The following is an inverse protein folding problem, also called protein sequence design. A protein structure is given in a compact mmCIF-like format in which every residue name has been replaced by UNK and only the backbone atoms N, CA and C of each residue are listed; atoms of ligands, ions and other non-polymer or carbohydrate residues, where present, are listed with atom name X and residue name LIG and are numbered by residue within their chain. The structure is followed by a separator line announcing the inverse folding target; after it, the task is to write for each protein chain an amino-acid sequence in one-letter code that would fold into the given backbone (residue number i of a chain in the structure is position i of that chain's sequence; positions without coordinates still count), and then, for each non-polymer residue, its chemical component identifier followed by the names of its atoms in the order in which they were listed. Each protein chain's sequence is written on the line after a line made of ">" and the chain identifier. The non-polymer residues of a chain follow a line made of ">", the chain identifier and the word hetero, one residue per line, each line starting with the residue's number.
data_IF_061722657934
#
_entry.id   IF_061722657934
#
_cell.length_a   1.000
_cell.length_b   1.000
_cell.length_c   1.000
_cell.angle_alpha   90.00
_cell.angle_beta   90.00
_cell.angle_gamma   90.00
#
_symmetry.space_group_name_H-M   'P 1'
#
loop_
_entity.id
_entity.type
_entity.pdbx_description
1 polymer ?
#
# COMPACT_ATOMS: atom_id res chain seq x y z
N UNK A 1 35.64 117.98 -14.71
CA UNK A 1 33.67 117.69 -15.01
C UNK A 1 33.60 116.48 -15.96
N UNK A 2 32.61 115.92 -15.68
CA UNK A 2 32.27 114.41 -15.99
C UNK A 2 32.55 114.18 -17.47
N UNK A 3 33.17 112.85 -17.95
CA UNK A 3 32.29 111.58 -18.02
C UNK A 3 32.96 109.93 -18.10
N UNK A 4 33.03 109.41 -17.50
CA UNK A 4 32.74 108.16 -17.74
C UNK A 4 33.27 107.35 -19.32
N UNK A 5 33.63 106.14 -18.89
CA UNK A 5 33.29 105.19 -20.23
C UNK A 5 34.75 104.53 -21.06
N UNK A 6 35.01 103.21 -21.14
CA UNK A 6 34.27 101.94 -21.03
C UNK A 6 35.18 100.80 -20.85
N UNK A 7 34.97 99.51 -20.62
CA UNK A 7 35.57 98.46 -21.45
C UNK A 7 36.07 97.60 -20.07
N UNK A 8 35.73 96.11 -20.26
CA UNK A 8 36.48 95.02 -19.55
C UNK A 8 37.87 94.58 -20.50
N UNK A 9 38.26 93.66 -20.22
CA UNK A 9 38.47 92.73 -20.43
C UNK A 9 40.37 92.39 -20.91
N UNK A 10 41.02 91.57 -20.63
CA UNK A 10 42.19 90.96 -21.07
C UNK A 10 43.72 90.70 -21.12
N UNK A 11 44.72 90.30 -20.38
CA UNK A 11 46.17 90.41 -20.33
C UNK A 11 47.08 91.22 -19.51
N UNK A 12 47.94 90.21 -19.21
CA UNK A 12 49.14 89.61 -19.40
C UNK A 12 49.69 88.91 -18.16
N UNK A 13 50.68 88.09 -18.41
CA UNK A 13 51.43 87.03 -17.99
C UNK A 13 52.36 88.29 -16.50
N UNK A 14 53.13 87.65 -15.82
CA UNK A 14 53.91 86.47 -15.53
C UNK A 14 54.27 85.57 -14.08
N UNK A 15 54.60 84.41 -14.23
CA UNK A 15 55.85 83.41 -13.16
C UNK A 15 55.29 82.45 -12.79
N UNK A 16 55.35 81.42 -12.14
CA UNK A 16 57.59 80.28 -12.42
C UNK A 16 57.11 79.19 -12.85
N UNK A 17 58.42 78.46 -13.10
CA UNK A 17 58.24 77.16 -12.98
C UNK A 17 57.74 76.47 -12.01
N UNK A 18 57.89 74.96 -12.58
CA UNK A 18 58.40 73.52 -11.77
C UNK A 18 57.56 72.44 -12.51
N UNK A 19 57.32 71.76 -13.37
CA UNK A 19 57.27 70.75 -13.74
C UNK A 19 57.97 69.56 -13.64
N UNK A 20 58.33 68.87 -12.35
CA UNK A 20 58.82 67.66 -11.98
C UNK A 20 58.05 66.62 -12.72
N UNK A 21 58.68 65.94 -13.50
CA UNK A 21 57.98 64.62 -14.29
C UNK A 21 57.84 63.44 -13.16
N UNK A 22 57.35 63.26 -12.15
CA UNK A 22 56.67 62.24 -11.49
C UNK A 22 56.22 60.84 -12.51
N UNK A 23 57.67 60.24 -12.70
CA UNK A 23 57.07 59.11 -13.67
C UNK A 23 56.48 58.13 -12.33
N UNK A 24 55.31 58.26 -12.71
CA UNK A 24 54.07 56.93 -12.13
C UNK A 24 54.38 55.66 -12.59
N UNK A 25 55.32 54.98 -11.25
CA UNK A 25 54.87 54.02 -11.30
C UNK A 25 53.21 52.77 -10.96
N UNK A 26 52.89 52.82 -11.87
CA UNK A 26 51.53 52.42 -11.71
C UNK A 26 51.98 50.88 -11.36
N UNK A 27 52.57 50.71 -9.42
CA UNK A 27 51.61 49.60 -9.32
C UNK A 27 50.46 48.89 -9.47
N UNK A 28 50.22 48.25 -10.19
CA UNK A 28 49.54 47.03 -9.85
C UNK A 28 49.70 46.23 -9.05
N UNK A 29 49.31 46.73 -7.88
CA UNK A 29 48.75 45.67 -6.52
C UNK A 29 47.95 44.65 -7.31
N UNK A 30 48.51 43.63 -7.32
CA UNK A 30 47.16 42.36 -8.19
C UNK A 30 46.74 41.90 -6.77
N UNK A 31 45.86 41.71 -6.48
CA UNK A 31 44.70 40.83 -5.36
C UNK A 31 45.55 39.48 -5.81
N UNK A 32 46.48 39.19 -5.13
CA UNK A 32 47.21 38.08 -5.34
C UNK A 32 46.36 37.02 -4.18
N UNK A 33 44.79 36.78 -4.29
CA UNK A 33 44.72 35.69 -2.91
C UNK A 33 45.05 34.40 -3.33
N UNK A 34 45.85 33.57 -2.14
CA UNK A 34 46.29 32.37 -2.32
C UNK A 34 45.29 31.34 -2.73
N UNK A 35 45.88 30.85 -3.44
CA UNK A 35 45.04 29.41 -4.14
C UNK A 35 44.45 28.80 -3.15
N UNK A 36 43.42 28.41 -2.68
CA UNK A 36 43.25 27.46 -1.49
C UNK A 36 43.02 26.06 -2.45
N UNK A 37 43.48 25.60 -2.29
CA UNK A 37 43.28 23.92 -2.84
C UNK A 37 42.18 23.81 -2.69
N UNK A 38 41.49 22.72 -2.91
CA UNK A 38 40.41 22.57 -2.88
C UNK A 38 40.38 21.23 -2.13
N UNK A 39 39.46 20.89 -0.75
CA UNK A 39 40.02 19.91 -0.27
C UNK A 39 39.75 18.53 -0.74
N UNK A 40 40.55 17.77 -0.58
CA UNK A 40 40.22 16.38 -1.52
C UNK A 40 38.68 15.91 -0.66
N UNK A 41 37.52 15.40 -1.15
CA UNK A 41 36.85 14.75 -0.54
C UNK A 41 37.43 13.47 -0.46
N UNK A 42 37.19 13.04 0.94
CA UNK A 42 37.35 11.17 1.19
C UNK A 42 36.19 10.39 1.30
N UNK A 43 35.57 9.84 0.35
CA UNK A 43 34.68 9.04 -0.34
C UNK A 43 34.27 7.45 0.89
N UNK A 44 33.50 7.89 1.91
CA UNK A 44 33.82 6.84 3.22
C UNK A 44 33.07 5.92 2.90
N UNK A 45 32.04 6.40 2.08
CA UNK A 45 30.10 5.61 2.09
C UNK A 45 30.11 4.52 0.84
N UNK A 46 29.65 3.93 0.90
CA UNK A 46 29.13 2.41 0.30
C UNK A 46 28.17 2.93 -0.93
N UNK A 47 28.77 3.33 -1.99
CA UNK A 47 28.53 3.74 -3.04
C UNK A 47 27.90 2.55 -4.30
N UNK A 48 28.06 1.66 -3.76
CA UNK A 48 27.44 0.24 -4.50
C UNK A 48 26.38 -0.32 -4.40
N UNK A 49 25.58 -0.59 -4.97
CA UNK A 49 24.29 -0.86 -5.13
C UNK A 49 23.71 -2.49 -5.24
N UNK A 50 23.81 -3.37 -3.80
CA UNK A 50 24.04 -4.59 -4.12
C UNK A 50 22.81 -5.19 -4.59
N UNK A 51 21.73 -4.82 -4.31
CA UNK A 51 19.83 -5.52 -5.23
C UNK A 51 19.42 -5.12 -6.40
N UNK A 52 20.06 -3.79 -7.08
CA UNK A 52 19.72 -3.34 -8.10
C UNK A 52 18.40 -2.71 -7.75
N UNK A 53 18.35 -2.15 -7.05
CA UNK A 53 16.76 -1.48 -6.66
C UNK A 53 16.82 0.36 -7.49
N UNK A 54 18.20 0.85 -7.65
CA UNK A 54 18.51 2.27 -7.92
C UNK A 54 18.89 2.95 -7.02
N UNK A 55 18.89 2.48 -5.75
CA UNK A 55 19.37 3.21 -4.49
C UNK A 55 20.87 2.48 -3.76
N UNK A 56 21.94 3.37 -3.88
CA UNK A 56 23.01 3.07 -2.87
C UNK A 56 22.83 2.69 -1.61
N UNK A 57 23.77 1.61 -1.08
CA UNK A 57 23.80 0.57 0.03
C UNK A 57 24.04 2.08 1.13
N UNK A 58 24.90 3.15 0.79
CA UNK A 58 24.84 4.21 1.78
C UNK A 58 23.54 4.59 2.07
N UNK A 59 22.35 4.78 1.29
CA UNK A 59 21.25 5.68 1.70
C UNK A 59 20.08 4.79 1.22
N UNK A 60 20.67 2.83 1.14
CA UNK A 60 19.10 2.07 1.21
C UNK A 60 18.83 1.43 2.60
N UNK A 61 17.31 2.00 2.92
CA UNK A 61 17.16 1.09 4.79
C UNK A 61 16.52 -0.11 3.80
N UNK A 62 16.39 -0.82 3.15
CA UNK A 62 16.02 -1.74 2.87
C UNK A 62 16.80 -2.79 1.52
N UNK A 63 17.90 -3.54 2.05
CA UNK A 63 18.60 -3.80 0.94
C UNK A 63 18.59 -5.47 0.89
N UNK A 64 17.14 -5.79 0.67
CA UNK A 64 16.69 -6.69 0.09
C UNK A 64 15.83 -6.85 -1.15
N UNK A 65 15.70 -5.24 -1.61
CA UNK A 65 14.41 -4.92 -2.27
C UNK A 65 13.82 -6.23 -3.55
N UNK A 66 12.71 -6.05 -3.23
CA UNK A 66 12.13 -7.29 -4.81
C UNK A 66 12.37 -6.32 -6.31
N UNK A 67 13.19 -7.02 -6.80
CA UNK A 67 13.42 -6.73 -8.64
C UNK A 67 11.74 -5.65 -9.01
N UNK A 68 11.68 -5.15 -9.35
CA UNK A 68 10.74 -4.30 -10.52
C UNK A 68 9.62 -3.79 -9.16
N UNK A 69 10.35 -3.62 -7.73
CA UNK A 69 9.56 -2.64 -7.17
C UNK A 69 8.71 -1.32 -7.21
N UNK A 70 8.04 -0.36 -7.16
CA UNK A 70 7.84 0.54 -7.07
C UNK A 70 8.78 1.43 -5.50
N UNK A 71 9.83 1.61 -5.60
CA UNK A 71 10.44 2.20 -4.44
C UNK A 71 10.27 3.53 -4.55
N UNK A 72 10.66 4.14 -3.05
CA UNK A 72 10.89 5.53 -2.46
C UNK A 72 12.15 5.92 -2.82
N UNK A 73 12.69 7.11 -2.35
CA UNK A 73 13.73 7.48 -2.04
C UNK A 73 14.68 6.89 -0.93
N UNK A 74 14.44 5.80 -0.35
CA UNK A 74 14.89 5.42 0.82
C UNK A 74 15.21 3.53 0.43
N UNK A 75 14.86 3.74 -0.79
CA UNK A 75 15.31 2.03 -1.25
C UNK A 75 13.96 1.22 -0.99
N UNK A 76 12.37 1.42 -0.42
CA UNK A 76 11.54 0.80 0.10
C UNK A 76 10.91 0.18 -0.36
N UNK A 77 10.27 -0.96 -1.21
CA UNK A 77 9.27 -1.17 -1.92
C UNK A 77 7.33 -0.68 -1.13
N UNK A 78 6.95 -0.29 -2.54
CA UNK A 78 5.31 0.08 -2.02
C UNK A 78 4.59 -1.16 -2.07
N UNK A 79 3.80 -1.49 -0.88
CA UNK A 79 3.06 -3.17 -0.79
C UNK A 79 1.61 -2.65 -1.91
N UNK A 80 0.82 -2.85 -2.48
CA UNK A 80 -0.78 -3.30 -3.10
C UNK A 80 -1.23 -4.25 -1.54
N UNK A 81 -2.09 -3.99 -1.22
CA UNK A 81 -3.15 -4.76 -0.35
C UNK A 81 -4.07 -5.12 -1.23
N UNK A 82 -4.40 -6.46 -2.27
CA UNK A 82 -5.55 -6.87 -2.24
C UNK A 82 -6.39 -7.68 -1.10
N UNK A 83 -7.60 -6.99 -1.42
CA UNK A 83 -8.78 -8.09 -0.35
C UNK A 83 -9.76 -8.64 -1.99
N UNK A 84 -10.30 -9.93 -1.55
CA UNK A 84 -10.78 -10.88 -2.05
C UNK A 84 -11.56 -11.45 -0.44
N UNK A 85 -12.76 -11.71 -1.94
CA UNK A 85 -14.06 -12.24 -0.68
C UNK A 85 -15.18 -13.45 -1.64
N UNK A 86 -15.13 -14.26 -0.71
CA UNK A 86 -15.80 -15.08 -0.93
C UNK A 86 -17.15 -15.97 0.27
N UNK A 87 -18.50 -15.85 -0.59
CA UNK A 87 -19.50 -16.44 0.21
C UNK A 87 -19.97 -18.34 -0.43
N UNK A 88 -20.08 -18.69 1.31
CA UNK A 88 -20.65 -19.97 0.96
C UNK A 88 -22.19 -19.94 1.59
N UNK A 89 -23.23 -20.61 1.23
CA UNK A 89 -24.78 -20.28 1.36
C UNK A 89 -24.77 -22.57 0.93
N UNK A 90 -25.36 -22.68 1.67
CA UNK A 90 -25.58 -24.28 1.86
C UNK A 90 -26.99 -24.22 2.35
N UNK A 91 -27.91 -25.07 1.35
CA UNK A 91 -29.02 -25.54 1.68
C UNK A 91 -29.38 -26.86 2.34
N UNK A 92 -30.37 -27.50 3.05
CA UNK A 92 -30.37 -28.37 4.18
C UNK A 92 -31.97 -28.78 4.10
N UNK A 93 -32.11 -30.24 3.61
CA UNK A 93 -33.41 -30.51 3.46
C UNK A 93 -34.36 -30.55 4.83
N UNK A 94 -35.63 -30.73 5.26
CA UNK A 94 -36.24 -30.49 6.47
C UNK A 94 -35.41 -31.78 6.99
N UNK A 95 -35.43 -31.92 8.45
CA UNK A 95 -34.96 -32.15 9.75
C UNK A 95 -33.47 -33.01 9.46
N UNK A 96 -32.98 -32.76 8.91
CA UNK A 96 -31.43 -32.96 8.07
C UNK A 96 -30.14 -31.96 8.26
N UNK A 97 -29.13 -32.69 8.63
CA UNK A 97 -27.58 -32.07 8.80
C UNK A 97 -26.60 -32.76 7.76
N UNK A 98 -27.45 -33.74 6.81
CA UNK A 98 -26.47 -34.16 5.62
C UNK A 98 -26.31 -33.20 4.78
N UNK A 99 -25.24 -32.53 4.35
CA UNK A 99 -24.19 -31.67 3.02
C UNK A 99 -25.00 -32.83 1.79
N UNK A 100 -26.11 -32.04 1.26
CA UNK A 100 -25.87 -31.82 -0.12
C UNK A 100 -24.54 -32.62 -1.11
N UNK A 101 -24.61 -33.17 -1.88
CA UNK A 101 -23.57 -33.73 -2.87
C UNK A 101 -23.32 -32.40 -3.84
N UNK A 102 -24.26 -31.60 -4.35
CA UNK A 102 -24.34 -30.39 -4.98
C UNK A 102 -23.38 -29.27 -4.72
N UNK A 103 -23.27 -29.50 -3.09
CA UNK A 103 -22.96 -28.12 -2.36
C UNK A 103 -21.37 -28.74 -2.41
N UNK A 104 -20.77 -29.58 -2.76
CA UNK A 104 -19.33 -29.66 -2.23
C UNK A 104 -18.62 -29.41 -3.38
N UNK A 105 -19.10 -28.54 -4.75
CA UNK A 105 -17.61 -28.25 -5.13
C UNK A 105 -17.44 -26.96 -4.75
N UNK A 106 -18.92 -26.17 -3.92
CA UNK A 106 -18.90 -24.51 -3.25
C UNK A 106 -17.98 -24.75 -1.72
N UNK A 107 -18.42 -25.74 -1.23
CA UNK A 107 -16.73 -26.11 -0.13
C UNK A 107 -15.59 -26.18 -0.59
N UNK A 108 -15.29 -27.10 -1.59
CA UNK A 108 -14.01 -27.43 -2.12
C UNK A 108 -13.33 -25.99 -3.06
N UNK A 109 -14.18 -24.82 -3.53
CA UNK A 109 -13.67 -23.95 -3.95
C UNK A 109 -13.40 -22.42 -2.38
N UNK A 110 -13.97 -22.92 -1.62
CA UNK A 110 -13.72 -22.06 -0.62
C UNK A 110 -12.80 -22.61 0.46
N UNK A 111 -12.51 -24.13 0.58
CA UNK A 111 -11.08 -24.65 0.92
C UNK A 111 -10.06 -24.32 -0.04
N UNK A 112 -10.22 -24.11 -1.26
CA UNK A 112 -9.02 -23.49 -2.00
C UNK A 112 -8.53 -21.83 -1.51
N UNK A 113 -10.28 -21.20 -1.37
CA UNK A 113 -9.50 -19.96 -0.76
C UNK A 113 -9.06 -19.81 0.51
N UNK A 114 -9.43 -20.51 1.27
CA UNK A 114 -9.04 -20.77 2.92
C UNK A 114 -7.05 -21.22 2.12
N UNK A 115 -7.13 -21.94 1.42
CA UNK A 115 -5.09 -22.25 1.12
C UNK A 115 -4.32 -20.95 0.75
N UNK A 116 -5.22 -20.47 -0.31
CA UNK A 116 -4.12 -19.29 -0.63
C UNK A 116 -4.60 -17.69 0.48
N UNK A 117 -5.53 -17.99 1.50
CA UNK A 117 -4.93 -17.12 2.56
C UNK A 117 -4.59 -17.87 3.67
N UNK A 118 -3.74 -17.89 4.23
CA UNK A 118 -3.41 -18.52 5.20
C UNK A 118 -3.76 -17.92 6.53
N UNK A 119 -3.89 -16.99 6.66
CA UNK A 119 -4.22 -16.11 7.61
C UNK A 119 -6.00 -15.97 7.81
N UNK A 120 -6.82 -15.87 6.86
CA UNK A 120 -8.08 -16.10 7.22
C UNK A 120 -8.17 -17.13 7.88
N UNK A 121 -9.73 -16.75 8.30
CA UNK A 121 -10.46 -17.74 9.36
C UNK A 121 -11.70 -17.73 9.12
N UNK A 122 -12.93 -18.74 9.40
CA UNK A 122 -14.04 -18.92 8.28
C UNK A 122 -15.13 -19.50 9.90
N UNK A 123 -16.38 -18.74 9.60
CA UNK A 123 -17.08 -18.38 10.63
C UNK A 123 -18.29 -19.39 10.26
N UNK A 124 -19.22 -20.68 10.20
CA UNK A 124 -19.85 -21.15 9.62
C UNK A 124 -21.36 -21.15 10.85
N UNK A 125 -22.38 -20.15 9.94
CA UNK A 125 -23.42 -19.82 10.78
C UNK A 125 -24.19 -20.77 10.42
N UNK A 126 -24.83 -21.39 11.06
CA UNK A 126 -26.01 -22.43 10.90
C UNK A 126 -27.68 -22.12 11.03
N UNK A 127 -28.53 -22.47 10.50
CA UNK A 127 -29.55 -22.25 10.89
C UNK A 127 -30.58 -23.30 10.81
N UNK A 128 -31.68 -22.80 10.63
CA UNK A 128 -33.12 -23.57 10.99
C UNK A 128 -34.59 -23.00 10.95
N UNK A 129 -35.64 -23.42 10.20
CA UNK A 129 -36.51 -22.88 9.91
C UNK A 129 -37.46 -22.76 11.25
N UNK A 130 -38.37 -21.92 11.70
CA UNK A 130 -39.09 -21.53 12.62
C UNK A 130 -40.02 -23.06 12.91
N UNK A 131 -40.44 -23.88 12.23
CA UNK A 131 -41.21 -25.34 12.79
C UNK A 131 -40.35 -26.12 13.61
N UNK A 132 -40.65 -26.44 15.24
CA UNK A 132 -40.06 -27.47 15.36
C UNK A 132 -39.70 -26.94 16.70
N UNK A 133 -39.07 -27.49 18.17
CA UNK A 133 -38.72 -26.69 18.92
C UNK A 133 -37.30 -25.83 18.84
N UNK A 134 -37.27 -24.43 19.34
CA UNK A 134 -36.04 -23.72 19.31
C UNK A 134 -34.63 -24.57 19.52
N UNK A 135 -34.64 -24.99 20.70
CA UNK A 135 -33.44 -25.79 21.45
C UNK A 135 -33.03 -27.13 20.38
N UNK A 136 -34.10 -27.88 19.45
CA UNK A 136 -33.52 -28.60 18.79
C UNK A 136 -33.14 -28.17 17.57
N UNK A 137 -33.87 -26.93 17.33
CA UNK A 137 -33.18 -26.31 15.82
C UNK A 137 -32.09 -25.86 16.25
N UNK A 138 -31.77 -25.44 17.39
CA UNK A 138 -30.08 -24.56 18.08
C UNK A 138 -29.33 -25.87 17.42
N UNK A 139 -29.70 -26.45 18.23
CA UNK A 139 -28.80 -28.54 17.86
C UNK A 139 -28.56 -28.34 16.84
N UNK A 140 -29.65 -28.84 15.69
CA UNK A 140 -29.50 -29.31 14.74
C UNK A 140 -28.79 -27.98 13.25
N UNK A 141 -29.02 -26.65 13.89
CA UNK A 141 -28.11 -25.56 13.12
C UNK A 141 -27.14 -26.13 13.30
N UNK A 142 -26.11 -26.07 14.37
CA UNK A 142 -24.76 -26.80 14.66
C UNK A 142 -24.42 -27.82 14.11
N UNK A 143 -25.06 -28.76 13.88
CA UNK A 143 -24.82 -29.71 13.67
C UNK A 143 -24.29 -29.86 11.83
N UNK A 144 -25.44 -29.09 11.46
CA UNK A 144 -25.34 -28.71 9.88
C UNK A 144 -24.19 -27.83 9.56
N UNK A 145 -23.44 -27.15 10.37
CA UNK A 145 -22.50 -26.24 10.37
C UNK A 145 -20.95 -27.37 10.82
N UNK A 146 -21.08 -28.44 11.60
CA UNK A 146 -19.93 -29.35 11.86
C UNK A 146 -20.16 -30.39 10.88
N UNK A 147 -21.27 -30.43 10.02
CA UNK A 147 -21.15 -31.57 9.01
C UNK A 147 -20.30 -30.61 7.56
N UNK A 148 -20.53 -29.61 7.37
CA UNK A 148 -19.60 -28.23 6.68
C UNK A 148 -18.44 -28.03 6.64
N UNK A 149 -17.83 -28.14 7.94
CA UNK A 149 -16.75 -28.15 9.07
C UNK A 149 -16.14 -29.77 8.35
N UNK A 150 -16.50 -30.81 8.57
CA UNK A 150 -16.16 -31.89 8.51
C UNK A 150 -15.73 -31.95 6.66
N UNK A 151 -16.15 -31.52 6.30
CA UNK A 151 -16.42 -31.63 4.48
C UNK A 151 -14.97 -30.25 4.21
N UNK A 152 -14.99 -28.90 4.56
CA UNK A 152 -14.31 -28.46 4.75
C UNK A 152 -12.37 -28.88 4.99
N UNK A 153 -12.47 -29.52 6.33
CA UNK A 153 -11.30 -30.72 6.72
C UNK A 153 -10.81 -32.09 5.76
N UNK A 154 -11.84 -32.44 5.62
CA UNK A 154 -11.46 -33.13 3.93
C UNK A 154 -10.54 -33.32 3.11
N UNK A 155 -10.97 -31.69 2.96
CA UNK A 155 -10.11 -30.97 1.79
C UNK A 155 -8.86 -30.20 2.38
N UNK A 156 -8.14 -30.57 3.77
CA UNK A 156 -7.19 -30.21 4.50
C UNK A 156 -7.20 -29.00 5.00
N UNK A 157 -8.08 -28.20 5.22
CA UNK A 157 -8.22 -27.22 6.01
C UNK A 157 -8.49 -27.67 7.71
N UNK A 158 -7.46 -26.65 8.82
CA UNK A 158 -7.71 -26.84 10.15
C UNK A 158 -8.80 -26.58 10.74
N UNK A 159 -9.18 -27.47 11.71
CA UNK A 159 -10.23 -26.93 12.65
C UNK A 159 -10.08 -25.88 13.43
N UNK A 160 -8.80 -25.42 13.99
CA UNK A 160 -8.44 -24.25 14.36
C UNK A 160 -9.02 -23.38 13.49
N UNK A 161 -8.93 -23.23 12.29
CA UNK A 161 -9.61 -21.92 11.33
C UNK A 161 -11.03 -21.93 10.74
N UNK A 162 -11.34 -23.31 11.44
CA UNK A 162 -13.45 -22.82 11.85
C UNK A 162 -13.76 -22.57 13.12
N UNK A 163 -14.74 -21.73 12.98
CA UNK A 163 -16.22 -21.34 14.27
C UNK A 163 -16.88 -21.68 13.52
N UNK A 164 -17.46 -22.27 14.31
CA UNK A 164 -18.96 -23.05 14.45
C UNK A 164 -19.47 -21.78 15.02
N UNK A 165 -21.08 -21.24 14.64
CA UNK A 165 -22.25 -20.80 15.70
C UNK A 165 -23.30 -20.99 15.08
N UNK A 166 -24.66 -21.67 15.98
CA UNK A 166 -25.59 -22.03 15.50
C UNK A 166 -26.76 -21.39 16.18
N UNK A 167 -27.51 -20.48 15.18
CA UNK A 167 -28.67 -19.48 15.18
C UNK A 167 -29.44 -20.54 15.95
N UNK A 168 -30.40 -21.67 15.26
CA UNK A 168 -31.35 -22.04 15.68
C UNK A 168 -32.30 -21.45 14.50
N UNK A 169 -33.55 -21.11 15.20
CA UNK A 169 -34.41 -20.57 14.19
C UNK A 169 -34.73 -18.79 14.79
N UNK A 170 -33.62 -18.20 15.32
CA UNK A 170 -34.10 -16.86 15.92
C UNK A 170 -34.15 -15.93 15.01
N UNK A 171 -32.94 -16.35 13.52
CA UNK A 171 -32.55 -15.61 12.65
C UNK A 171 -33.22 -15.90 11.66
N UNK A 172 -34.02 -15.48 10.82
CA UNK A 172 -34.98 -15.73 10.10
C UNK A 172 -34.71 -15.12 8.41
N UNK A 173 -34.42 -15.10 7.27
CA UNK A 173 -34.20 -14.65 6.28
C UNK A 173 -35.45 -14.89 5.04
N UNK A 174 -36.58 -15.66 5.52
CA UNK A 174 -37.69 -15.33 4.60
C UNK A 174 -38.76 -15.80 6.08
N UNK A 175 -39.51 -15.19 6.03
CA UNK A 175 -40.52 -15.02 7.60
C UNK A 175 -42.10 -15.76 7.12
N UNK A 176 -42.25 -16.15 5.83
CA UNK A 176 -43.10 -17.01 5.50
C UNK A 176 -43.48 -18.61 6.23
N UNK A 177 -44.94 -18.75 5.99
CA UNK A 177 -44.93 -19.91 6.32
C UNK A 177 -45.11 -21.44 5.16
N UNK A 178 -45.01 -20.91 4.46
CA UNK A 178 -44.74 -21.71 3.30
C UNK A 178 -43.41 -22.87 3.80
N UNK A 179 -43.67 -23.80 2.18
CA UNK A 179 -42.42 -24.65 2.58
C UNK A 179 -40.88 -23.93 1.90
N UNK A 180 -40.77 -23.14 0.46
CA UNK A 180 -40.11 -22.36 -0.27
C UNK A 180 -39.50 -21.75 1.26
N UNK A 181 -40.50 -20.91 1.74
CA UNK A 181 -39.43 -19.94 3.37
C UNK A 181 -39.00 -20.86 4.18
N UNK A 182 -39.37 -21.74 4.44
CA UNK A 182 -38.48 -22.89 5.34
C UNK A 182 -37.42 -23.55 4.64
N UNK A 183 -37.63 -23.42 3.58
CA UNK A 183 -36.72 -24.26 2.60
C UNK A 183 -35.14 -22.95 2.77
N UNK A 184 -35.67 -22.15 2.56
CA UNK A 184 -34.56 -20.83 2.96
C UNK A 184 -34.09 -20.68 3.70
N UNK A 185 -34.30 -21.01 5.30
CA UNK A 185 -34.04 -21.15 6.39
C UNK A 185 -32.98 -22.14 6.39
N UNK A 186 -33.51 -23.07 6.08
CA UNK A 186 -32.31 -24.30 6.89
C UNK A 186 -30.88 -24.45 5.98
N UNK A 187 -29.91 -23.67 6.52
CA UNK A 187 -29.08 -23.01 5.64
C UNK A 187 -27.63 -23.09 6.51
N UNK A 188 -26.42 -23.04 6.07
CA UNK A 188 -25.24 -22.99 6.23
C UNK A 188 -24.82 -21.53 5.51
N UNK A 189 -24.63 -20.70 6.19
CA UNK A 189 -23.95 -19.43 5.58
C UNK A 189 -22.29 -19.03 6.06
N UNK A 190 -21.16 -18.51 5.26
CA UNK A 190 -20.09 -17.91 5.37
C UNK A 190 -19.38 -17.00 4.65
N UNK A 191 -19.13 -15.87 5.08
CA UNK A 191 -18.46 -14.72 4.54
C UNK A 191 -16.98 -14.95 5.05
N UNK A 192 -16.14 -15.24 3.85
CA UNK A 192 -14.58 -15.04 4.28
C UNK A 192 -13.75 -13.91 2.94
N UNK A 193 -13.39 -13.42 4.14
CA UNK A 193 -12.09 -11.75 3.35
C UNK A 193 -10.93 -12.36 3.50
N UNK A 194 -10.39 -12.50 1.99
CA UNK A 194 -8.88 -12.63 1.75
C UNK A 194 -7.87 -11.73 2.02
N UNK A 195 -6.89 -11.38 2.59
CA UNK A 195 -6.11 -10.02 2.46
C UNK A 195 -4.83 -10.73 1.92
N UNK A 196 -3.94 -10.28 0.89
CA UNK A 196 -3.13 -10.58 0.26
C UNK A 196 -2.04 -9.20 0.05
N UNK A 197 -0.87 -9.08 0.59
CA UNK A 197 -0.21 -8.01 0.35
C UNK A 197 0.86 -8.75 -0.75
N UNK A 198 0.95 -7.75 -2.37
CA UNK A 198 1.80 -7.97 -2.95
C UNK A 198 2.69 -6.80 -3.14
N UNK A 199 3.71 -6.99 -3.54
CA UNK A 199 4.79 -5.82 -4.34
C UNK A 199 4.10 -5.09 -5.23
N UNK A 200 4.11 -3.35 -5.38
CA UNK A 200 3.56 -3.05 -6.61
C UNK A 200 4.70 -2.62 -7.26
N UNK A 201 4.32 -3.39 -8.51
CA UNK A 201 5.15 -3.29 -9.30
C UNK A 201 5.19 -1.97 -10.31
N UNK A 202 6.48 -1.35 -10.65
CA UNK A 202 7.13 -0.13 -11.21
C UNK A 202 6.18 -0.32 -12.47
N UNK A 203 6.19 1.16 -13.26
CA UNK A 203 5.52 1.12 -14.28
C UNK A 203 6.48 1.17 -15.62
N UNK A 204 6.09 0.32 -16.43
CA UNK A 204 7.44 0.02 -17.45
C UNK A 204 6.02 -0.26 -19.02
N UNK A 205 6.75 0.51 -19.90
CA UNK A 205 5.95 0.15 -21.22
C UNK A 205 4.89 -0.96 -22.06
N UNK A 206 5.56 -1.78 -20.88
CA UNK A 206 4.23 -3.38 -20.77
C UNK A 206 3.55 -3.37 -19.89
N UNK A 207 3.08 -2.87 -19.20
CA UNK A 207 2.08 -2.01 -18.28
C UNK A 207 1.00 -1.76 -18.85
N UNK A 208 0.04 -2.61 -18.53
CA UNK A 208 -1.10 -2.74 -19.01
C UNK A 208 -2.52 -1.89 -17.95
N UNK A 209 -2.99 -1.02 -18.55
CA UNK A 209 -3.98 -0.77 -17.60
C UNK A 209 -5.39 -1.75 -17.22
N UNK A 210 -5.74 -1.72 -16.14
CA UNK A 210 -6.79 -2.19 -15.92
C UNK A 210 -8.04 -1.11 -16.47
N UNK A 211 -9.02 -2.08 -17.00
CA UNK A 211 -10.45 -1.25 -17.62
C UNK A 211 -11.36 -1.57 -17.36
#
# INVERSE_FOLDING_TARGET
>A
MMRWSTNMLKYLWPMIASLLFITSTASSARDDYPYIDMPLADQIDDLRDDDFDGVINARDLCPETPLKSEIDNDGCGTFIKTEEQLQLRILFANDSAIVNPVFLSQIRSMANFLKQYPSASIELQGYASKVGNPGYNLELSKNRAYNVEKALVSYGISHTRVRIVGFGDTELTENGDDDISHAMNRKVVATVVGHKGSVKEEWTIFTKRER
#
